data_IF_404542228940
#
_entry.id   IF_404542228940
#
_cell.length_a   1.000
_cell.length_b   1.000
_cell.length_c   1.000
_cell.angle_alpha   90.00
_cell.angle_beta   90.00
_cell.angle_gamma   90.00
#
_symmetry.space_group_name_H-M   'P 1'
#
loop_
_entity.id
_entity.type
_entity.pdbx_description
1 polymer ?
#
# COMPACT_ATOMS: atom_id res chain seq x y z
N UNK A 1 14.83 -6.05 -4.51
CA UNK A 1 14.74 -4.90 -4.43
C UNK A 1 14.70 -4.99 -5.78
N UNK A 2 15.56 -4.95 -6.58
CA UNK A 2 15.14 -5.14 -8.47
C UNK A 2 13.98 -5.67 -8.95
N UNK A 3 13.38 -6.18 -8.44
CA UNK A 3 12.32 -7.40 -8.80
C UNK A 3 10.70 -6.10 -9.07
N UNK A 4 10.94 -5.55 -7.48
CA UNK A 4 9.63 -4.39 -7.18
C UNK A 4 10.03 -2.95 -7.91
N UNK A 5 11.45 -2.94 -8.18
CA UNK A 5 11.79 -1.61 -9.08
C UNK A 5 11.26 -1.53 -10.60
N UNK A 6 11.82 -2.70 -11.06
CA UNK A 6 10.99 -3.34 -12.23
C UNK A 6 9.60 -3.50 -12.56
N UNK A 7 8.78 -3.91 -11.28
CA UNK A 7 7.63 -3.76 -11.60
C UNK A 7 6.46 -2.20 -11.45
N UNK A 8 7.62 -1.58 -10.65
CA UNK A 8 7.29 -0.35 -10.76
C UNK A 8 7.68 0.21 -11.84
N UNK A 9 8.35 0.05 -12.72
CA UNK A 9 8.41 0.95 -14.32
C UNK A 9 7.81 0.09 -14.99
N UNK A 10 7.61 -1.42 -15.18
CA UNK A 10 6.31 -1.77 -15.63
C UNK A 10 4.85 -0.57 -15.58
N UNK A 11 5.07 -0.45 -14.48
CA UNK A 11 3.43 0.15 -14.01
C UNK A 11 3.00 1.30 -14.61
N UNK A 12 4.60 2.53 -14.72
CA UNK A 12 4.69 3.49 -15.60
C UNK A 12 4.53 3.59 -16.99
N UNK A 13 5.35 2.58 -17.89
CA UNK A 13 5.05 2.52 -19.08
C UNK A 13 3.64 1.64 -19.71
N UNK A 14 2.93 0.81 -18.64
CA UNK A 14 1.86 0.65 -18.58
C UNK A 14 0.69 1.53 -18.90
N UNK A 15 0.39 2.70 -17.78
CA UNK A 15 0.02 3.66 -17.29
C UNK A 15 0.20 4.38 -18.39
N UNK A 16 1.53 4.96 -18.93
CA UNK A 16 1.95 6.02 -20.17
C UNK A 16 1.07 5.49 -21.50
N UNK A 17 0.99 4.15 -21.81
CA UNK A 17 0.43 3.52 -22.49
C UNK A 17 -1.27 3.40 -22.78
N UNK A 18 -1.64 3.26 -21.30
CA UNK A 18 -3.06 3.49 -21.02
C UNK A 18 -3.81 4.83 -21.72
N UNK A 19 -2.73 5.94 -21.20
CA UNK A 19 -3.19 7.33 -21.77
C UNK A 19 -2.69 7.91 -23.01
N UNK A 20 -2.60 7.09 -23.64
CA UNK A 20 -2.70 7.16 -25.40
C UNK A 20 -3.22 6.27 -25.83
N UNK A 21 -3.59 5.40 -25.63
CA UNK A 21 -4.97 4.56 -25.76
C UNK A 21 -6.30 4.79 -25.57
N UNK A 22 -6.37 5.67 -24.62
CA UNK A 22 -7.89 6.76 -24.01
C UNK A 22 -8.03 7.63 -25.55
N UNK A 23 -7.21 7.73 -25.83
CA UNK A 23 -7.09 8.93 -27.02
C UNK A 23 -7.81 8.46 -27.87
N UNK A 24 -7.68 7.25 -28.39
CA UNK A 24 -8.23 6.56 -29.51
C UNK A 24 -9.91 5.92 -29.95
N UNK A 25 -10.50 6.71 -31.18
CA UNK A 25 -11.60 6.07 -31.32
C UNK A 25 -11.74 5.04 -32.25
N UNK A 26 -12.10 3.83 -32.03
CA UNK A 26 -13.18 3.33 -30.89
C UNK A 26 -12.04 3.58 -29.59
N UNK A 27 -12.58 3.61 -28.38
CA UNK A 27 -12.10 3.28 -26.66
C UNK A 27 -12.12 1.79 -27.15
N UNK A 28 -11.00 1.70 -26.29
CA UNK A 28 -10.80 0.11 -25.95
C UNK A 28 -10.75 -0.41 -24.65
N UNK A 29 -12.34 -0.75 -24.23
CA UNK A 29 -12.48 -0.88 -22.44
C UNK A 29 -12.21 -2.21 -22.41
N UNK A 30 -11.61 -3.40 -22.88
CA UNK A 30 -10.65 -4.34 -22.72
C UNK A 30 -9.30 -3.71 -22.14
N UNK A 31 -8.63 -3.01 -23.11
CA UNK A 31 -7.65 -2.21 -22.44
C UNK A 31 -8.01 -1.45 -20.87
N UNK A 32 -8.44 -1.00 -20.67
CA UNK A 32 -9.13 -0.21 -19.63
C UNK A 32 -8.98 -1.18 -18.35
N UNK A 33 -9.85 -2.11 -19.04
CA UNK A 33 -9.80 -3.18 -17.76
C UNK A 33 -8.68 -4.08 -17.29
N UNK A 34 -7.72 -4.13 -18.34
CA UNK A 34 -6.39 -4.76 -18.51
C UNK A 34 -5.61 -4.33 -17.16
N UNK A 35 -5.50 -2.47 -17.75
CA UNK A 35 -4.36 -1.43 -16.41
C UNK A 35 -5.14 -1.59 -15.70
N UNK A 36 -6.06 -1.38 -15.39
CA UNK A 36 -7.27 -1.08 -14.01
C UNK A 36 -6.76 -2.99 -12.94
N UNK A 37 -6.78 -3.87 -13.42
CA UNK A 37 -6.63 -5.10 -12.68
C UNK A 37 -5.01 -4.97 -12.39
N UNK A 38 -4.40 -4.51 -13.30
CA UNK A 38 -2.61 -4.60 -13.12
C UNK A 38 -2.32 -3.60 -11.68
N UNK A 39 -2.64 -2.38 -11.73
CA UNK A 39 -3.15 -1.25 -10.85
C UNK A 39 -3.19 -1.98 -9.47
N UNK A 40 -4.35 -2.73 -9.70
CA UNK A 40 -4.75 -2.88 -8.10
C UNK A 40 -4.12 -3.99 -8.05
N UNK A 41 -3.30 -5.08 -8.58
CA UNK A 41 -2.38 -5.81 -8.67
C UNK A 41 -0.99 -5.27 -7.86
N UNK A 42 -0.31 -4.31 -8.03
CA UNK A 42 0.69 -3.40 -8.02
C UNK A 42 0.83 -3.10 -6.58
N UNK A 43 -0.54 -2.07 -6.20
CA UNK A 43 -1.17 -1.67 -4.95
C UNK A 43 -0.83 -2.33 -4.42
N UNK A 44 -1.54 -3.68 -4.45
CA UNK A 44 -1.15 -5.09 -3.38
C UNK A 44 -0.41 -5.06 -3.38
N UNK A 45 0.64 -5.32 -3.77
CA UNK A 45 2.41 -5.91 -4.20
C UNK A 45 2.85 -4.88 -2.92
N UNK A 46 2.73 -3.20 -3.32
CA UNK A 46 3.59 -2.33 -3.01
C UNK A 46 3.11 -2.30 -1.52
N UNK A 47 2.09 -2.30 -1.07
CA UNK A 47 1.12 -1.96 0.01
C UNK A 47 1.70 -3.52 0.98
N UNK A 48 2.12 -4.51 0.50
CA UNK A 48 2.60 -5.58 1.24
C UNK A 48 3.69 -5.41 1.67
N UNK A 49 4.81 -4.52 0.63
CA UNK A 49 6.27 -4.28 1.06
C UNK A 49 6.24 -2.92 2.03
N UNK A 50 5.51 -2.42 1.88
CA UNK A 50 5.20 -1.46 2.70
C UNK A 50 4.60 -1.48 4.06
N UNK A 51 4.24 -3.04 4.42
CA UNK A 51 3.64 -3.53 5.52
C UNK A 51 5.03 -3.94 5.95
N UNK A 52 6.02 -4.82 5.55
CA UNK A 52 7.15 -5.51 6.09
C UNK A 52 8.12 -4.27 6.55
N UNK A 53 8.38 -3.66 5.44
CA UNK A 53 9.25 -2.56 6.04
C UNK A 53 8.84 -1.89 7.27
N UNK A 54 7.69 -1.23 7.42
CA UNK A 54 7.25 -0.81 8.95
C UNK A 54 7.05 -1.69 9.87
N UNK A 55 7.06 -3.12 9.80
CA UNK A 55 7.08 -4.02 10.68
C UNK A 55 8.53 -3.65 11.53
N UNK A 56 9.49 -3.75 10.36
CA UNK A 56 10.84 -4.05 11.28
C UNK A 56 11.16 -2.50 11.45
N UNK A 57 10.59 -1.23 11.06
CA UNK A 57 11.42 0.00 11.35
C UNK A 57 10.37 0.52 12.59
N UNK A 58 9.03 -0.06 12.41
CA UNK A 58 7.98 1.14 13.49
C UNK A 58 7.49 0.38 15.00
N UNK A 59 6.73 0.00 14.89
CA UNK A 59 5.73 -0.30 15.94
C UNK A 59 5.36 0.64 17.43
N UNK A 60 4.72 0.21 18.03
CA UNK A 60 4.82 0.38 19.39
C UNK A 60 6.06 1.51 20.26
N UNK A 61 5.85 2.50 20.36
CA UNK A 61 6.91 3.06 20.95
C UNK A 61 8.18 3.56 20.57
N UNK A 62 8.05 3.39 19.24
CA UNK A 62 9.40 3.21 18.13
C UNK A 62 8.58 5.02 16.97
N UNK A 63 9.88 5.48 16.86
CA UNK A 63 9.67 6.64 15.68
C UNK A 63 10.41 5.85 14.58
N UNK A 64 9.35 6.21 13.25
CA UNK A 64 10.20 5.66 12.25
C UNK A 64 11.54 6.25 11.99
N UNK A 65 12.48 5.62 11.02
CA UNK A 65 13.68 6.41 10.95
C UNK A 65 13.08 7.34 9.37
N UNK A 66 13.65 8.44 9.50
CA UNK A 66 13.08 9.80 8.82
C UNK A 66 13.07 9.20 7.12
N UNK A 67 13.90 9.01 6.64
CA UNK A 67 13.61 7.94 5.00
C UNK A 67 12.84 7.22 5.29
N UNK A 68 11.69 6.14 6.12
CA UNK A 68 11.29 5.09 5.94
C UNK A 68 9.92 6.54 5.85
N UNK A 69 9.70 6.99 7.00
CA UNK A 69 8.75 8.02 7.09
C UNK A 69 8.14 9.24 5.83
N UNK A 70 9.19 9.45 5.28
CA UNK A 70 9.13 10.22 3.96
C UNK A 70 8.64 9.52 2.57
N UNK A 71 9.02 8.04 2.46
CA UNK A 71 9.36 7.36 1.91
C UNK A 71 7.67 7.22 1.67
N UNK A 72 7.08 6.64 2.72
CA UNK A 72 5.08 6.28 3.30
C UNK A 72 4.91 7.07 3.60
N UNK A 73 4.82 8.34 3.86
CA UNK A 73 4.22 9.61 4.29
C UNK A 73 2.64 9.58 3.41
N UNK A 74 3.11 9.80 1.76
CA UNK A 74 1.84 9.81 0.70
C UNK A 74 0.59 8.41 1.23
N UNK A 75 1.49 7.13 1.39
CA UNK A 75 0.48 5.99 1.70
C UNK A 75 -0.37 5.90 2.87
N UNK A 76 -0.03 6.52 4.03
CA UNK A 76 -0.03 6.66 4.99
C UNK A 76 -1.16 7.61 4.95
N UNK A 77 -0.97 9.15 4.24
CA UNK A 77 -1.64 10.02 4.50
C UNK A 77 -3.19 9.78 3.66
N UNK A 78 -2.98 8.55 2.98
CA UNK A 78 -4.28 8.48 1.96
C UNK A 78 -5.74 7.72 2.78
N UNK A 79 -6.99 8.61 2.58
CA UNK A 79 -8.12 7.86 3.13
C UNK A 79 -8.12 6.40 3.78
N UNK A 80 -8.21 5.83 4.62
CA UNK A 80 -9.01 4.81 4.44
C UNK A 80 -10.24 4.28 3.84
N UNK A 81 -10.08 3.96 2.27
CA UNK A 81 -11.06 3.70 1.74
C UNK A 81 -10.53 2.07 0.97
N UNK A 82 -11.76 1.35 1.47
CA UNK A 82 -11.35 -0.38 0.88
C UNK A 82 -13.39 -0.21 1.05
N UNK A 83 -14.09 -1.16 0.28
CA UNK A 83 -14.93 -1.61 0.45
C UNK A 83 -14.65 -3.19 0.82
N UNK A 84 -13.52 -3.85 0.75
CA UNK A 84 -12.42 -4.92 1.34
C UNK A 84 -11.91 -4.65 2.92
N UNK A 85 -12.49 -5.40 3.90
CA UNK A 85 -12.66 -5.29 5.38
C UNK A 85 -11.00 -5.96 5.48
N UNK A 86 -10.72 -6.49 4.21
CA UNK A 86 -8.71 -6.93 5.08
C UNK A 86 -7.60 -5.64 4.24
N UNK A 87 -8.12 -4.63 3.46
CA UNK A 87 -7.54 -3.96 2.92
C UNK A 87 -7.48 -2.58 3.93
N UNK A 88 -8.74 -2.57 4.07
CA UNK A 88 -9.04 -1.53 5.05
C UNK A 88 -8.23 -1.74 6.66
N UNK A 89 -8.23 -3.18 6.92
CA UNK A 89 -7.22 -3.49 8.48
C UNK A 89 -6.17 -3.33 8.20
N UNK A 90 -5.26 -3.88 6.72
CA UNK A 90 -3.83 -3.36 6.51
C UNK A 90 -3.74 -2.14 6.37
N UNK A 91 -4.00 -0.90 5.97
CA UNK A 91 -4.20 0.27 6.57
C UNK A 91 -4.29 0.68 7.68
N UNK A 92 -5.04 0.38 8.45
CA UNK A 92 -5.06 0.83 10.02
C UNK A 92 -3.64 0.11 10.76
N UNK A 93 -3.73 -0.78 10.32
CA UNK A 93 -2.15 -1.68 10.79
C UNK A 93 -1.10 -1.02 10.77
N UNK A 94 -0.85 -0.39 9.40
CA UNK A 94 0.28 0.60 8.48
C UNK A 94 0.35 1.31 9.46
N UNK A 95 -0.68 2.62 10.14
CA UNK A 95 -0.91 3.26 10.59
C UNK A 95 -0.46 3.33 12.14
N UNK A 96 -0.55 2.13 12.47
CA UNK A 96 -0.35 1.71 13.40
C UNK A 96 0.98 1.67 14.22
N UNK A 97 1.62 0.86 12.84
CA UNK A 97 3.43 0.73 13.26
C UNK A 97 3.67 2.04 13.16
N UNK A 98 3.03 3.10 12.22
CA UNK A 98 3.72 4.78 11.68
C UNK A 98 3.65 5.20 13.13
N UNK A 99 3.03 4.84 13.94
CA UNK A 99 2.47 5.96 15.13
C UNK A 99 1.40 6.94 14.98
N UNK A 100 0.56 6.88 13.67
CA UNK A 100 -0.27 7.67 12.81
C UNK A 100 -1.58 7.14 13.93
N UNK A 101 -2.04 6.40 14.20
CA UNK A 101 -3.24 5.81 14.71
C UNK A 101 -3.69 5.96 16.21
N UNK A 102 -4.69 6.95 16.26
CA UNK A 102 -4.91 7.36 17.56
C UNK A 102 -6.61 6.31 17.33
N UNK A 103 -6.77 6.46 18.89
CA UNK A 103 -8.18 5.74 19.16
C UNK A 103 -8.54 4.27 19.13
N UNK A 104 -7.90 3.74 18.66
CA UNK A 104 -7.63 2.17 18.31
C UNK A 104 -8.30 1.29 19.67
N UNK A 105 -9.03 0.33 19.71
CA UNK A 105 -9.88 -0.09 20.48
C UNK A 105 -8.82 -1.27 20.99
N UNK A 106 -8.81 -2.02 22.59
CA UNK A 106 -8.00 -2.74 22.67
C UNK A 106 -7.38 -4.07 22.34
N UNK A 107 -8.93 -4.46 21.50
CA UNK A 107 -8.74 -5.77 20.68
C UNK A 107 -8.15 -5.56 19.71
N UNK A 108 -8.17 -4.81 18.82
CA UNK A 108 -7.87 -4.07 17.30
C UNK A 108 -5.98 -3.80 17.82
N UNK A 109 -5.50 -3.33 18.93
CA UNK A 109 -4.33 -3.30 19.62
C UNK A 109 -3.71 -4.28 20.40
N UNK A 110 -4.19 -5.07 20.66
CA UNK A 110 -3.56 -7.14 20.94
C UNK A 110 -3.66 -7.11 19.58
N UNK A 111 -4.37 -7.54 18.61
CA UNK A 111 -4.13 -8.33 17.33
C UNK A 111 -3.06 -7.59 16.51
N UNK A 112 -2.76 -6.40 16.67
CA UNK A 112 -2.02 -5.41 15.90
C UNK A 112 0.01 -5.83 16.65
N UNK A 113 -0.39 -6.27 17.54
CA UNK A 113 0.75 -6.28 18.91
C UNK A 113 1.40 -8.17 18.82
N UNK A 114 0.10 -8.72 18.61
CA UNK A 114 0.38 -9.66 18.23
C UNK A 114 1.17 -10.12 16.98
N UNK A 115 0.72 -9.26 15.78
CA UNK A 115 1.54 -9.64 14.60
C UNK A 115 2.24 -9.02 14.23
N UNK A 116 3.22 -8.29 15.06
CA UNK A 116 4.79 -7.51 15.26
C UNK A 116 5.62 -7.54 16.07
N UNK A 117 5.01 -9.06 16.72
CA UNK A 117 6.05 -9.58 17.57
C UNK A 117 6.03 -10.49 16.72
N UNK A 118 5.35 -11.79 16.21
CA UNK A 118 5.78 -12.30 14.93
C UNK A 118 5.05 -12.13 13.75
N UNK A 119 5.77 -11.56 12.87
CA UNK A 119 5.70 -10.83 11.65
C UNK A 119 6.02 -11.97 10.77
N UNK A 120 4.88 -12.65 9.52
CA UNK A 120 4.69 -12.84 8.39
C UNK A 120 6.10 -12.88 7.39
#
# INVERSE_FOLDING_TARGET
>A
MAEINSLLELHRELNAAHEQCRKTDPPQPHFEHVVSNFNAYVSRVAGRYATAVLERNGGPGAALPPIVEMAFAHLLDMPISGQDPHEREEQLYRRWLAGRLDGVDYETKARFQERWAEPE
#
